data_IF_132692986157
#
_entry.id   IF_132692986157
#
_cell.length_a   1.000
_cell.length_b   1.000
_cell.length_c   1.000
_cell.angle_alpha   90.00
_cell.angle_beta   90.00
_cell.angle_gamma   90.00
#
_symmetry.space_group_name_H-M   'P 1'
#
loop_
_entity.id
_entity.type
_entity.pdbx_description
1 polymer ?
#
# COMPACT_ATOMS: atom_id res chain seq x y z
N UNK A 1 19.30 -15.37 13.70
CA UNK A 1 18.76 -14.40 14.72
C UNK A 1 17.50 -14.44 14.52
N UNK A 2 16.60 -14.59 15.62
CA UNK A 2 15.48 -14.70 15.74
C UNK A 2 15.22 -13.02 16.25
N UNK A 3 14.44 -12.46 15.54
CA UNK A 3 13.72 -10.90 15.99
C UNK A 3 12.58 -11.71 16.83
N UNK A 4 12.18 -11.48 18.01
CA UNK A 4 11.23 -12.02 18.71
C UNK A 4 10.49 -10.53 18.64
N UNK A 5 9.51 -10.47 17.53
CA UNK A 5 8.82 -9.46 17.75
C UNK A 5 7.61 -9.75 18.55
N UNK A 6 7.83 -8.66 19.52
CA UNK A 6 6.04 -8.89 20.53
C UNK A 6 4.99 -7.90 20.05
N UNK A 7 4.31 -8.30 19.51
CA UNK A 7 3.08 -7.16 19.07
C UNK A 7 2.42 -6.08 19.63
N UNK A 8 2.43 -4.58 19.45
CA UNK A 8 1.91 -3.47 20.32
C UNK A 8 0.89 -3.76 21.16
N UNK A 9 0.97 -3.14 22.23
CA UNK A 9 -0.37 -3.56 22.98
C UNK A 9 -1.92 -2.49 22.28
N UNK A 10 -1.57 -1.05 21.49
CA UNK A 10 -2.19 -0.73 20.47
C UNK A 10 -3.09 -1.27 19.17
N UNK A 11 -2.34 -2.20 18.79
CA UNK A 11 -1.93 -3.30 17.43
C UNK A 11 -3.77 -3.10 17.54
N UNK A 12 -4.09 -3.20 16.75
CA UNK A 12 -5.62 -3.40 15.99
C UNK A 12 -5.59 -4.53 14.68
N UNK A 13 -6.47 -5.69 15.28
CA UNK A 13 -6.68 -6.84 13.93
C UNK A 13 -7.45 -6.21 12.97
N UNK A 14 -7.25 -6.80 11.45
CA UNK A 14 -7.16 -5.85 10.43
C UNK A 14 -8.98 -6.48 9.76
N UNK A 15 -8.99 -7.18 10.64
CA UNK A 15 -10.64 -8.43 9.92
C UNK A 15 -11.59 -7.49 9.40
N UNK A 16 -11.81 -6.42 10.33
CA UNK A 16 -13.06 -5.73 10.21
C UNK A 16 -12.45 -4.39 9.34
N UNK A 17 -11.47 -3.94 8.92
CA UNK A 17 -11.20 -3.29 7.73
C UNK A 17 -11.67 -4.15 6.59
N UNK A 18 -10.73 -4.80 6.44
CA UNK A 18 -10.67 -5.74 5.42
C UNK A 18 -12.22 -6.17 4.42
N UNK A 19 -13.19 -6.32 6.00
CA UNK A 19 -14.19 -6.25 5.24
C UNK A 19 -15.36 -5.25 4.70
N UNK A 20 -15.06 -4.42 4.92
CA UNK A 20 -15.24 -2.92 4.59
C UNK A 20 -14.71 -2.95 3.32
N UNK A 21 -13.57 -2.68 3.50
CA UNK A 21 -12.52 -2.46 1.87
C UNK A 21 -13.05 -3.27 1.04
N UNK A 22 -13.09 -4.56 1.06
CA UNK A 22 -14.01 -6.02 0.68
C UNK A 22 -15.01 -5.55 -0.11
N UNK A 23 -16.58 -4.64 0.47
CA UNK A 23 -17.18 -4.64 0.07
C UNK A 23 -17.49 -3.24 -0.77
N UNK A 24 -16.54 -2.04 -0.48
CA UNK A 24 -16.07 -0.90 -1.11
C UNK A 24 -15.49 -1.60 -2.83
N UNK A 25 -14.71 -2.35 -2.82
CA UNK A 25 -14.13 -2.95 -3.90
C UNK A 25 -14.85 -4.24 -4.28
N UNK A 26 -16.31 -4.19 -3.95
CA UNK A 26 -16.98 -5.79 -4.38
C UNK A 26 -17.16 -5.82 -5.85
N UNK A 27 -17.31 -4.84 -6.50
CA UNK A 27 -17.45 -4.47 -8.25
C UNK A 27 -16.47 -4.73 -8.69
N UNK A 28 -15.02 -5.28 -8.53
CA UNK A 28 -13.64 -4.90 -8.38
C UNK A 28 -12.89 -6.62 -8.20
N UNK A 29 -13.76 -7.28 -7.53
CA UNK A 29 -13.40 -8.37 -7.04
C UNK A 29 -12.37 -9.49 -7.57
N UNK A 30 -13.64 -9.79 -8.65
CA UNK A 30 -13.12 -10.80 -9.89
C UNK A 30 -11.41 -10.68 -10.33
N UNK A 31 -11.29 -9.31 -10.75
CA UNK A 31 -9.75 -8.70 -11.22
C UNK A 31 -8.61 -9.37 -9.95
N UNK A 32 -7.69 -9.77 -10.93
CA UNK A 32 -6.94 -10.45 -9.96
C UNK A 32 -5.26 -9.86 -10.23
N UNK A 33 -5.33 -9.71 -12.22
CA UNK A 33 -4.28 -8.81 -12.38
C UNK A 33 -4.75 -7.02 -12.17
N UNK A 34 -3.79 -6.28 -11.66
CA UNK A 34 -4.33 -5.01 -11.43
C UNK A 34 -4.15 -4.34 -13.10
N UNK A 35 -3.66 -4.63 -13.85
CA UNK A 35 -3.41 -4.21 -14.88
C UNK A 35 -4.35 -3.89 -15.74
N UNK A 36 -5.58 -5.23 -15.02
CA UNK A 36 -7.05 -5.15 -16.16
C UNK A 36 -7.93 -4.36 -15.15
N UNK A 37 -7.47 -3.18 -14.30
CA UNK A 37 -8.44 -1.88 -13.41
C UNK A 37 -8.71 -0.92 -14.94
N UNK A 38 -9.78 -0.37 -14.79
CA UNK A 38 -9.94 0.39 -15.55
C UNK A 38 -8.48 1.69 -16.17
N UNK A 39 -8.25 1.34 -14.68
CA UNK A 39 -6.37 2.16 -14.66
C UNK A 39 -5.36 1.31 -14.20
N UNK A 40 -4.55 0.91 -14.57
CA UNK A 40 -3.38 0.46 -14.42
C UNK A 40 -3.04 0.53 -13.16
N UNK A 41 -2.80 -0.27 -12.16
CA UNK A 41 -2.53 0.19 -10.38
C UNK A 41 -1.35 -0.87 -10.04
N UNK A 42 -0.70 -0.34 -8.80
CA UNK A 42 0.14 -0.68 -8.32
C UNK A 42 0.10 -0.07 -7.19
N UNK A 43 0.05 -1.18 -6.01
CA UNK A 43 -0.10 -1.31 -4.70
C UNK A 43 1.02 -0.88 -3.93
N UNK A 44 1.80 -0.09 -3.08
CA UNK A 44 2.61 -0.49 -2.68
C UNK A 44 3.00 -0.58 -0.77
N UNK A 45 3.70 -1.85 -0.35
CA UNK A 45 3.75 -2.10 0.93
C UNK A 45 5.53 -2.37 1.10
N UNK A 46 5.92 -2.14 2.66
CA UNK A 46 6.87 -2.66 2.96
C UNK A 46 6.68 -4.27 3.55
N UNK A 47 7.70 -4.39 3.10
CA UNK A 47 8.26 -6.38 3.22
C UNK A 47 8.92 -6.14 5.17
N UNK A 48 8.15 -6.37 6.44
CA UNK A 48 9.11 -6.04 7.28
C UNK A 48 9.89 -6.55 7.26
N UNK A 49 10.26 -8.09 7.50
CA UNK A 49 11.50 -8.63 7.30
C UNK A 49 12.58 -8.59 6.36
N UNK A 50 12.46 -7.99 5.54
CA UNK A 50 13.74 -6.97 4.52
C UNK A 50 13.69 -6.00 4.52
N UNK A 51 12.81 -4.96 4.98
CA UNK A 51 12.63 -3.86 4.88
C UNK A 51 12.37 -2.90 3.23
N UNK A 52 12.30 -4.33 2.48
CA UNK A 52 11.88 -3.56 1.13
C UNK A 52 10.62 -3.28 0.39
N UNK A 53 10.81 -2.18 -0.23
CA UNK A 53 9.70 -1.96 -1.27
C UNK A 53 8.98 -2.98 -1.97
N UNK A 54 7.62 -3.19 -1.86
CA UNK A 54 6.84 -4.64 -2.61
C UNK A 54 6.22 -3.73 -3.24
N UNK A 55 5.80 -3.24 -4.87
CA UNK A 55 4.51 -2.90 -5.91
C UNK A 55 4.12 -4.12 -6.01
N UNK A 56 2.75 -3.78 -5.86
CA UNK A 56 1.70 -5.31 -6.48
C UNK A 56 1.41 -5.44 -7.58
N UNK A 57 1.35 -5.99 -8.23
CA UNK A 57 0.73 -5.72 -9.69
C UNK A 57 -0.48 -7.08 -9.74
N UNK A 58 -0.78 -7.75 -8.43
CA UNK A 58 -1.53 -8.80 -8.73
C UNK A 58 -2.05 -9.14 -7.51
N UNK A 59 -3.34 -9.95 -7.37
CA UNK A 59 -3.50 -10.60 -5.74
C UNK A 59 -5.45 -10.48 -5.33
N UNK A 60 -5.14 -10.49 -3.96
CA UNK A 60 -6.86 -9.93 -3.45
C UNK A 60 -6.19 -8.57 -3.06
N UNK A 61 -6.96 -7.56 -3.77
CA UNK A 61 -6.99 -6.09 -3.93
C UNK A 61 -6.92 -5.81 -2.63
N UNK A 62 -7.84 -6.33 -1.89
CA UNK A 62 -8.40 -6.04 -0.32
C UNK A 62 -7.30 -5.96 0.58
N UNK A 63 -6.71 -7.48 0.52
CA UNK A 63 -5.76 -7.88 1.42
C UNK A 63 -4.76 -6.53 1.38
N UNK A 64 -3.88 -6.24 0.05
CA UNK A 64 -3.15 -5.81 -0.61
C UNK A 64 -3.01 -4.32 0.14
N UNK A 65 -4.21 -3.62 -0.33
CA UNK A 65 -4.71 -2.39 0.51
C UNK A 65 -4.22 -2.38 1.80
N UNK A 66 -4.86 -3.24 2.61
CA UNK A 66 -4.55 -3.56 3.75
C UNK A 66 -3.30 -3.68 4.54
N UNK A 67 -2.62 -4.32 3.70
CA UNK A 67 -1.34 -3.93 3.88
C UNK A 67 -0.59 -2.94 3.67
N UNK A 68 -0.84 -2.33 2.72
CA UNK A 68 -0.64 -0.59 2.36
C UNK A 68 -0.89 0.16 3.33
N UNK A 69 -1.88 -0.21 3.79
CA UNK A 69 -2.17 1.11 5.19
C UNK A 69 -1.45 0.49 6.42
N UNK A 70 -1.31 -0.43 7.16
CA UNK A 70 -0.94 -1.36 7.87
C UNK A 70 0.32 -0.82 8.48
N UNK A 71 -0.18 0.59 9.32
CA UNK A 71 0.73 1.26 9.76
C UNK A 71 1.69 0.89 11.00
N UNK A 72 3.08 0.22 11.08
CA UNK A 72 3.30 -0.44 12.50
C UNK A 72 2.73 0.41 13.61
N UNK A 73 2.82 -0.55 14.73
CA UNK A 73 2.05 -0.15 16.10
C UNK A 73 0.55 0.05 16.10
N UNK A 74 -0.16 0.14 14.80
CA UNK A 74 -1.74 0.55 14.61
C UNK A 74 -2.15 -0.27 14.24
N UNK A 75 -1.91 -1.08 13.24
CA UNK A 75 -2.15 -2.47 12.27
C UNK A 75 -1.41 -3.50 12.70
N UNK A 76 -2.48 -4.54 12.97
CA UNK A 76 -1.53 -6.11 12.38
C UNK A 76 -0.66 -6.13 11.35
N UNK A 77 0.70 -6.62 11.10
CA UNK A 77 1.29 -6.41 9.95
C UNK A 77 0.00 -8.37 9.21
N UNK A 78 0.33 -7.84 7.73
CA UNK A 78 -0.19 -8.49 7.06
C UNK A 78 0.32 -9.70 5.98
N UNK A 79 0.06 -11.04 5.97
CA UNK A 79 0.86 -12.05 5.53
C UNK A 79 0.04 -11.96 4.48
N UNK A 80 1.05 -12.01 2.98
CA UNK A 80 0.59 -12.37 2.00
C UNK A 80 1.59 -13.08 1.24
N UNK A 81 1.61 -14.51 0.72
CA UNK A 81 2.60 -15.05 -0.12
C UNK A 81 3.52 -15.68 0.73
N UNK A 82 3.19 -16.23 2.46
CA UNK A 82 4.43 -16.70 3.26
C UNK A 82 5.07 -14.86 3.75
N UNK A 83 5.32 -14.06 2.93
CA UNK A 83 5.68 -12.86 3.45
C UNK A 83 5.04 -11.82 4.39
N UNK A 84 5.48 -11.45 5.46
CA UNK A 84 4.78 -10.18 5.77
C UNK A 84 4.75 -8.59 5.51
N UNK A 85 3.96 -8.11 5.82
CA UNK A 85 4.15 -6.72 4.91
C UNK A 85 3.51 -5.90 5.90
N UNK A 86 3.43 -4.42 6.33
CA UNK A 86 3.31 -3.13 6.47
C UNK A 86 3.15 -1.90 5.72
N UNK A 87 3.30 -0.70 6.40
CA UNK A 87 2.79 0.60 5.70
C UNK A 87 3.50 0.55 4.41
N UNK A 88 3.47 0.94 3.43
CA UNK A 88 4.45 1.52 2.34
C UNK A 88 5.58 2.46 2.84
N UNK A 89 4.35 3.52 3.90
CA UNK A 89 5.80 4.70 4.22
C UNK A 89 6.48 4.68 4.70
N UNK A 90 7.00 3.37 5.15
CA UNK A 90 8.09 2.58 5.91
C UNK A 90 9.37 2.67 5.00
N UNK A 91 8.98 2.01 3.49
CA UNK A 91 10.55 2.16 2.33
C UNK A 91 10.17 3.24 1.87
N UNK A 92 8.76 4.19 1.16
CA UNK A 92 9.05 4.78 0.17
C UNK A 92 7.76 5.38 0.13
N UNK A 93 7.57 6.86 0.60
CA UNK A 93 6.50 7.49 0.74
C UNK A 93 5.72 7.82 -0.93
N UNK A 94 6.55 8.27 -1.69
CA UNK A 94 6.00 8.26 -3.23
C UNK A 94 6.84 7.92 -4.50
N UNK A 95 5.79 6.42 -4.83
CA UNK A 95 6.19 5.34 -5.68
C UNK A 95 6.18 6.33 -7.43
N UNK A 96 7.45 6.72 -7.06
CA UNK A 96 7.42 7.87 -8.79
C UNK A 96 8.27 6.91 -9.84
N UNK A 97 9.02 5.67 -9.32
CA UNK A 97 9.65 4.93 -10.04
C UNK A 97 8.65 4.24 -11.03
N UNK A 98 7.99 3.33 -9.96
CA UNK A 98 6.69 2.42 -10.22
C UNK A 98 5.93 3.12 -11.16
N UNK A 99 5.65 4.13 -11.48
CA UNK A 99 5.04 4.79 -12.67
C UNK A 99 5.53 5.12 -13.82
N UNK A 100 6.66 4.95 -13.94
CA UNK A 100 7.47 5.26 -15.09
C UNK A 100 8.16 3.89 -15.41
N UNK A 101 8.09 2.65 -14.50
CA UNK A 101 8.25 1.14 -14.72
C UNK A 101 7.21 0.95 -16.03
N UNK A 102 5.80 1.36 -15.55
CA UNK A 102 4.76 1.63 -16.34
C UNK A 102 4.18 1.72 -17.19
N UNK A 103 5.25 2.73 -17.88
CA UNK A 103 5.51 3.21 -19.21
C UNK A 103 4.41 4.48 -19.20
N UNK A 104 4.67 5.79 -17.79
CA UNK A 104 4.20 6.93 -17.89
C UNK A 104 5.26 7.46 -18.55
N UNK A 105 5.19 8.79 -19.69
CA UNK A 105 5.71 10.09 -19.48
C UNK A 105 5.57 11.43 -19.06
N UNK A 106 4.50 11.66 -18.05
CA UNK A 106 4.37 12.20 -17.27
C UNK A 106 3.71 11.96 -15.82
N UNK A 107 4.52 12.31 -14.91
CA UNK A 107 3.53 11.33 -13.55
C UNK A 107 2.97 12.54 -12.81
N UNK A 108 1.98 12.31 -12.25
CA UNK A 108 1.44 13.53 -11.52
C UNK A 108 1.72 13.03 -10.04
N UNK A 109 2.19 13.81 -9.18
CA UNK A 109 2.01 13.01 -7.46
C UNK A 109 1.77 14.35 -6.79
N UNK A 110 1.06 13.56 -5.64
CA UNK A 110 0.25 14.11 -4.73
C UNK A 110 1.45 13.54 -3.67
N UNK A 111 2.23 14.83 -2.53
CA UNK A 111 2.84 14.82 -1.46
C UNK A 111 2.02 15.53 -0.18
N UNK A 112 1.55 14.82 0.53
CA UNK A 112 0.93 14.71 1.84
C UNK A 112 1.82 15.18 2.76
N UNK A 113 3.22 15.37 2.83
CA UNK A 113 4.48 15.24 3.86
C UNK A 113 4.95 16.43 3.50
N UNK A 114 4.57 17.49 2.51
CA UNK A 114 5.38 18.50 2.07
C UNK A 114 4.80 19.97 2.71
N UNK A 115 5.96 20.85 3.57
CA UNK A 115 5.17 21.35 4.17
C UNK A 115 3.65 22.44 3.44
N UNK A 116 3.14 23.16 4.67
CA UNK A 116 2.20 23.76 4.06
C UNK A 116 2.46 25.20 3.78
N UNK A 117 1.84 25.09 2.32
CA UNK A 117 2.25 26.51 1.30
C UNK A 117 1.06 26.89 1.58
N UNK A 118 0.58 28.63 1.72
CA UNK A 118 -0.40 29.46 1.71
C UNK A 118 -0.77 29.38 0.37
N UNK A 119 -0.33 29.11 -0.93
CA UNK A 119 -0.82 29.39 -2.05
C UNK A 119 -0.46 28.35 -2.88
N UNK A 120 -1.83 27.15 -3.04
CA UNK A 120 -1.87 26.01 -4.05
C UNK A 120 -1.47 26.61 -5.59
N UNK A 121 -0.41 26.74 -6.36
CA UNK A 121 -0.47 26.95 -8.03
C UNK A 121 -0.60 25.56 -8.80
N UNK A 122 -1.65 24.90 -9.02
CA UNK A 122 -0.96 24.30 -10.20
C UNK A 122 -1.30 24.85 -11.69
N UNK A 123 0.20 23.64 -11.73
CA UNK A 123 0.52 24.60 -13.23
C UNK A 123 0.34 23.05 -13.90
N UNK A 124 -0.27 22.73 -15.29
CA UNK A 124 -0.17 21.41 -16.04
C UNK A 124 0.61 21.96 -16.92
#
# INVERSE_FOLDING_TARGET
NELNFSLPKGLKGNRETYLVVKDLLKNYANIKNFDDFPIPLRIIATNLNTGETKAFSKGDISKILIASMAIPTIFEPVEIDGNIYVDGLVSRNLPVEEAYDMGADLVVASDIGAPIVKKIIIIF
#
